data_IF_668128669336
#
_entry.id   IF_668128669336
#
_cell.length_a   1.000
_cell.length_b   1.000
_cell.length_c   1.000
_cell.angle_alpha   90.00
_cell.angle_beta   90.00
_cell.angle_gamma   90.00
#
_symmetry.space_group_name_H-M   'P 1'
#
loop_
_entity.id
_entity.type
_entity.pdbx_description
1 polymer ?
#
# COMPACT_ATOMS: atom_id res chain seq x y z
N UNK A 1 -44.33 -7.23 19.00
CA UNK A 1 -44.24 -7.31 20.48
C UNK A 1 -46.27 -8.04 20.60
N UNK A 2 -45.95 -9.70 20.60
CA UNK A 2 -47.49 -9.78 20.39
C UNK A 2 -48.10 -9.38 21.62
N UNK A 3 -49.46 -8.90 21.24
CA UNK A 3 -50.36 -8.59 21.90
C UNK A 3 -50.96 -10.07 22.87
N UNK A 4 -51.12 -9.92 23.82
CA UNK A 4 -51.33 -11.50 24.82
C UNK A 4 -52.47 -11.29 25.75
N UNK A 5 -53.89 -11.98 25.37
CA UNK A 5 -54.88 -11.32 26.35
C UNK A 5 -54.87 -12.64 27.16
N UNK A 6 -54.32 -12.18 28.96
CA UNK A 6 -53.98 -12.88 29.71
C UNK A 6 -55.55 -13.38 30.37
N UNK A 7 -55.82 -14.34 31.00
CA UNK A 7 -56.64 -14.94 32.30
C UNK A 7 -56.80 -13.84 33.45
N UNK A 8 -55.42 -13.37 33.84
CA UNK A 8 -55.31 -13.25 35.20
C UNK A 8 -55.81 -11.54 34.71
N UNK A 9 -55.50 -11.07 33.75
CA UNK A 9 -55.84 -10.11 33.50
C UNK A 9 -57.09 -9.49 33.22
N UNK A 10 -57.62 -10.21 32.68
CA UNK A 10 -59.39 -10.84 32.22
C UNK A 10 -60.39 -10.91 33.13
N UNK A 11 -59.55 -12.05 34.43
CA UNK A 11 -60.47 -12.00 35.13
C UNK A 11 -61.58 -13.35 35.64
N UNK A 12 -60.94 -14.14 34.06
CA UNK A 12 -62.23 -15.50 33.99
C UNK A 12 -61.57 -15.94 32.91
N UNK A 13 -61.80 -17.37 32.34
CA UNK A 13 -61.31 -18.33 31.56
C UNK A 13 -61.12 -17.75 30.47
N UNK A 14 -60.21 -17.59 29.53
CA UNK A 14 -60.33 -17.38 28.13
C UNK A 14 -61.48 -18.27 27.28
N UNK A 15 -62.03 -17.47 26.27
CA UNK A 15 -62.74 -18.03 24.86
C UNK A 15 -61.57 -18.67 24.38
N UNK A 16 -62.66 -19.78 23.89
CA UNK A 16 -61.85 -20.22 22.45
C UNK A 16 -61.34 -19.08 21.45
N UNK A 17 -61.80 -18.01 21.45
CA UNK A 17 -61.38 -17.22 20.62
C UNK A 17 -60.67 -16.34 20.54
N UNK A 18 -59.54 -15.95 22.22
CA UNK A 18 -58.91 -14.80 22.62
C UNK A 18 -57.94 -16.33 22.90
N UNK A 19 -58.00 -17.48 23.00
CA UNK A 19 -56.74 -18.07 22.61
C UNK A 19 -56.33 -18.34 21.63
N UNK A 20 -57.64 -18.49 20.37
CA UNK A 20 -56.96 -18.35 18.74
C UNK A 20 -56.25 -17.35 18.59
N UNK A 21 -56.58 -16.24 19.28
CA UNK A 21 -56.46 -14.62 18.88
C UNK A 21 -54.82 -14.98 19.14
N UNK A 22 -54.95 -15.61 20.91
CA UNK A 22 -52.98 -15.28 20.96
C UNK A 22 -52.35 -15.87 20.66
N UNK A 23 -52.87 -17.41 20.04
CA UNK A 23 -51.61 -18.44 18.95
C UNK A 23 -51.75 -17.54 17.70
N UNK A 24 -52.50 -17.05 16.90
CA UNK A 24 -52.48 -16.39 15.75
C UNK A 24 -51.43 -15.21 16.03
N UNK A 25 -51.48 -14.27 17.51
CA UNK A 25 -50.49 -13.57 17.87
C UNK A 25 -49.16 -13.64 17.71
N UNK A 26 -49.29 -14.90 18.90
CA UNK A 26 -47.88 -15.04 18.86
C UNK A 26 -47.25 -15.66 17.17
N UNK A 27 -48.08 -16.41 16.47
CA UNK A 27 -47.44 -17.26 15.12
C UNK A 27 -47.29 -16.23 14.61
N UNK A 28 -47.30 -14.86 13.94
CA UNK A 28 -47.10 -13.67 13.68
C UNK A 28 -45.82 -13.26 14.07
N UNK A 29 -45.57 -13.05 15.18
CA UNK A 29 -44.55 -12.07 15.96
C UNK A 29 -43.38 -13.23 16.30
N UNK A 30 -43.26 -14.51 16.36
CA UNK A 30 -42.17 -15.35 16.36
C UNK A 30 -41.43 -15.41 15.18
N UNK A 31 -39.99 -15.10 15.74
CA UNK A 31 -38.99 -15.71 14.06
C UNK A 31 -39.15 -16.94 13.50
N UNK A 32 -38.74 -16.86 12.45
CA UNK A 32 -39.02 -18.36 11.78
C UNK A 32 -37.05 -18.48 11.05
N UNK A 33 -36.87 -19.49 11.11
CA UNK A 33 -35.67 -20.25 10.57
C UNK A 33 -35.50 -19.25 9.40
N UNK A 34 -34.39 -19.13 8.79
CA UNK A 34 -34.71 -18.36 7.46
C UNK A 34 -34.99 -16.53 7.14
N UNK A 35 -35.80 -16.39 8.22
CA UNK A 35 -35.84 -15.17 8.43
C UNK A 35 -34.85 -13.92 8.86
N UNK A 36 -34.53 -12.91 8.11
CA UNK A 36 -33.84 -12.04 8.61
C UNK A 36 -34.24 -11.22 10.07
N UNK A 37 -33.07 -11.51 10.79
CA UNK A 37 -33.22 -10.96 12.10
C UNK A 37 -33.54 -9.36 12.11
N UNK A 38 -34.18 -8.77 12.69
CA UNK A 38 -34.41 -7.05 13.25
C UNK A 38 -34.82 -6.62 14.33
N UNK A 39 -33.81 -7.05 15.51
CA UNK A 39 -33.58 -6.49 16.43
C UNK A 39 -33.29 -4.79 16.94
N UNK A 40 -33.26 -4.82 18.17
CA UNK A 40 -32.65 -2.89 18.43
C UNK A 40 -31.29 -3.59 19.10
N UNK A 41 -30.90 -3.34 20.22
CA UNK A 41 -29.43 -3.79 20.58
C UNK A 41 -29.24 -5.49 20.54
N UNK A 42 -28.34 -6.43 19.38
CA UNK A 42 -28.07 -6.95 19.79
C UNK A 42 -26.67 -7.55 20.81
N UNK A 43 -27.10 -8.23 22.20
CA UNK A 43 -25.89 -8.68 22.89
C UNK A 43 -25.44 -9.73 22.97
N UNK A 44 -24.18 -10.35 22.53
CA UNK A 44 -23.62 -11.82 22.85
C UNK A 44 -22.83 -11.79 24.02
N UNK A 45 -23.39 -12.66 24.97
CA UNK A 45 -22.22 -13.11 25.97
C UNK A 45 -21.04 -13.89 25.54
N UNK A 46 -21.01 -14.41 24.96
CA UNK A 46 -20.14 -15.23 24.46
C UNK A 46 -19.58 -15.14 22.51
N UNK A 47 -19.03 -15.92 22.43
CA UNK A 47 -17.73 -15.73 21.00
C UNK A 47 -19.78 -15.91 19.85
N UNK A 48 -19.31 -14.81 18.85
CA UNK A 48 -20.22 -14.95 17.52
C UNK A 48 -19.42 -15.74 16.63
N UNK A 49 -19.87 -16.34 16.27
CA UNK A 49 -19.52 -17.38 14.84
C UNK A 49 -19.72 -16.85 13.58
N UNK A 50 -19.62 -16.20 12.56
CA UNK A 50 -20.27 -15.53 11.50
C UNK A 50 -19.87 -17.02 10.47
N UNK A 51 -20.54 -16.32 9.16
CA UNK A 51 -20.11 -17.37 7.99
C UNK A 51 -19.24 -17.40 7.80
N UNK A 52 -18.28 -18.98 7.53
CA UNK A 52 -16.93 -18.84 7.22
C UNK A 52 -17.23 -19.73 5.91
N UNK A 53 -16.25 -19.73 4.48
CA UNK A 53 -15.74 -20.24 3.56
C UNK A 53 -14.05 -20.81 4.08
N UNK A 54 -13.79 -21.76 4.49
CA UNK A 54 -12.13 -22.08 4.78
C UNK A 54 -11.71 -22.83 3.92
N UNK A 55 -12.16 -23.12 2.71
CA UNK A 55 -11.26 -23.71 1.59
C UNK A 55 -10.84 -22.78 0.05
N UNK A 56 -11.53 -21.84 0.03
CA UNK A 56 -11.33 -21.12 -0.69
C UNK A 56 -10.02 -21.60 -2.13
N UNK A 57 -10.46 -22.00 -3.06
CA UNK A 57 -9.58 -21.63 -4.17
C UNK A 57 -9.89 -20.87 -5.00
N UNK A 58 -8.53 -19.85 -4.97
CA UNK A 58 -8.51 -18.78 -6.40
C UNK A 58 -8.38 -19.17 -7.36
N UNK A 59 -8.72 -18.67 -8.20
CA UNK A 59 -9.13 -19.08 -9.56
C UNK A 59 -8.92 -17.60 -10.58
N UNK A 60 -8.89 -17.58 -11.88
CA UNK A 60 -8.74 -16.70 -12.71
C UNK A 60 -7.63 -15.75 -12.75
N UNK A 61 -7.17 -15.23 -13.74
CA UNK A 61 -5.90 -13.83 -13.67
C UNK A 61 -6.92 -12.69 -13.85
N UNK A 62 -8.01 -12.34 -13.97
CA UNK A 62 -8.28 -11.20 -14.31
C UNK A 62 -10.20 -11.23 -13.74
N UNK A 63 -10.92 -10.51 -13.36
CA UNK A 63 -11.57 -9.75 -11.86
C UNK A 63 -12.83 -10.69 -12.70
N UNK A 64 -13.36 -10.91 -14.11
CA UNK A 64 -14.92 -12.19 -14.62
C UNK A 64 -14.17 -13.42 -14.82
N UNK A 65 -13.46 -13.75 -14.05
CA UNK A 65 -12.58 -14.87 -13.90
C UNK A 65 -12.52 -15.55 -12.52
N UNK A 66 -12.20 -14.76 -11.40
CA UNK A 66 -11.99 -14.65 -9.93
C UNK A 66 -12.78 -15.54 -9.38
N UNK A 67 -12.37 -16.47 -8.52
CA UNK A 67 -13.77 -16.79 -7.84
C UNK A 67 -14.55 -16.54 -6.80
N UNK A 68 -15.46 -16.60 -6.84
CA UNK A 68 -16.53 -15.28 -6.16
C UNK A 68 -16.74 -15.81 -4.50
N UNK A 69 -16.42 -15.10 -3.52
CA UNK A 69 -16.41 -14.97 -1.73
C UNK A 69 -17.81 -15.19 -1.89
N UNK A 70 -18.37 -15.12 -0.69
CA UNK A 70 -19.88 -15.93 -0.25
C UNK A 70 -20.28 -15.99 1.06
N UNK A 71 -19.20 -15.93 1.58
CA UNK A 71 -19.22 -15.61 3.43
C UNK A 71 -18.78 -14.39 3.60
N UNK A 72 -18.79 -13.90 5.18
CA UNK A 72 -18.38 -12.81 5.65
C UNK A 72 -16.53 -13.29 6.04
N UNK A 73 -16.29 -14.14 6.36
CA UNK A 73 -14.77 -14.82 6.40
C UNK A 73 -14.21 -16.03 5.67
N UNK A 74 -13.38 -15.58 4.64
CA UNK A 74 -12.91 -16.44 3.90
C UNK A 74 -11.53 -16.68 3.73
N UNK A 75 -11.08 -17.81 3.68
CA UNK A 75 -10.01 -18.25 4.02
C UNK A 75 -9.51 -19.18 2.82
N UNK A 76 -8.14 -18.18 2.18
CA UNK A 76 -8.04 -18.49 0.64
C UNK A 76 -6.61 -19.92 0.58
N UNK A 77 -7.05 -20.93 0.66
CA UNK A 77 -5.76 -21.91 0.83
C UNK A 77 -4.97 -22.70 0.05
N UNK A 78 -6.01 -22.28 -1.55
CA UNK A 78 -4.98 -22.73 -2.66
C UNK A 78 -5.07 -21.93 -3.84
N UNK A 79 -3.98 -21.45 -4.32
CA UNK A 79 -3.77 -20.81 -5.23
C UNK A 79 -2.94 -20.55 -6.16
N UNK A 80 -2.80 -20.38 -7.86
CA UNK A 80 -1.37 -20.14 -8.42
C UNK A 80 -0.89 -18.84 -7.99
N UNK A 81 0.35 -18.27 -8.78
CA UNK A 81 0.48 -17.07 -9.07
C UNK A 81 -0.28 -16.09 -10.47
N UNK A 82 -0.81 -15.02 -9.17
CA UNK A 82 -1.96 -14.10 -9.95
C UNK A 82 -3.03 -14.63 -9.98
N UNK A 83 -3.34 -15.98 -9.43
CA UNK A 83 -5.05 -15.84 -9.34
C UNK A 83 -5.80 -15.07 -8.28
N UNK A 84 -6.99 -15.21 -8.17
CA UNK A 84 -8.29 -14.31 -7.84
C UNK A 84 -9.10 -14.67 -6.98
N UNK A 85 -9.81 -14.34 -6.12
CA UNK A 85 -11.32 -13.95 -5.82
C UNK A 85 -11.71 -12.77 -5.96
N UNK A 86 -12.66 -12.34 -6.38
CA UNK A 86 -14.46 -11.35 -6.15
C UNK A 86 -14.97 -11.15 -5.27
N UNK A 87 -14.97 -10.37 -4.89
CA UNK A 87 -15.53 -9.61 -3.55
C UNK A 87 -17.74 -9.76 -3.97
N UNK A 88 -18.42 -9.81 -3.32
CA UNK A 88 -19.89 -9.55 -3.09
C UNK A 88 -19.93 -8.07 -3.97
N UNK A 89 -21.11 -7.75 -4.21
CA UNK A 89 -21.32 -6.35 -4.77
C UNK A 89 -21.48 -5.36 -3.67
N UNK A 90 -20.46 -4.68 -3.43
CA UNK A 90 -20.60 -3.68 -2.77
C UNK A 90 -21.80 -2.96 -1.87
N UNK A 91 -22.18 -3.33 -0.42
CA UNK A 91 -23.45 -2.76 0.27
C UNK A 91 -23.02 -1.90 1.24
N UNK A 92 -23.47 -0.42 1.76
CA UNK A 92 -22.62 -0.11 2.95
C UNK A 92 -23.14 -0.35 3.94
N UNK A 93 -21.92 -0.45 4.94
CA UNK A 93 -21.63 -1.75 6.14
C UNK A 93 -21.59 -3.26 5.78
N UNK A 94 -21.18 -3.51 4.77
CA UNK A 94 -21.14 -4.83 4.64
C UNK A 94 -19.49 -5.36 4.96
N UNK A 95 -19.74 -6.43 5.47
CA UNK A 95 -18.02 -6.63 5.99
C UNK A 95 -17.50 -8.04 5.28
N UNK A 96 -16.20 -8.03 4.65
CA UNK A 96 -15.62 -9.03 4.29
C UNK A 96 -14.10 -9.29 4.77
N UNK A 97 -13.52 -10.43 5.51
CA UNK A 97 -12.72 -10.66 6.27
C UNK A 97 -12.43 -12.11 5.17
N UNK A 98 -11.26 -11.64 4.86
CA UNK A 98 -9.79 -12.55 4.18
C UNK A 98 -8.73 -13.19 4.49
N UNK A 99 -8.49 -14.26 4.66
CA UNK A 99 -7.05 -14.56 4.91
C UNK A 99 -6.64 -15.12 3.68
N UNK A 100 -5.31 -15.12 2.97
CA UNK A 100 -4.40 -15.74 2.39
C UNK A 100 -3.53 -17.00 2.91
N UNK A 101 -3.48 -17.83 2.81
CA UNK A 101 -3.16 -18.95 3.31
C UNK A 101 -2.21 -19.80 2.35
N UNK A 102 -2.78 -19.72 0.91
CA UNK A 102 -1.98 -20.28 -0.36
C UNK A 102 -0.14 -20.18 -0.38
N UNK A 103 0.40 -19.56 -0.10
CA UNK A 103 1.64 -19.72 -0.20
C UNK A 103 2.21 -18.84 -1.57
N UNK A 104 0.79 -18.39 -2.48
CA UNK A 104 1.06 -17.20 -3.29
C UNK A 104 0.62 -16.13 -3.05
N UNK A 105 0.90 -14.64 -3.74
CA UNK A 105 0.49 -13.60 -3.89
C UNK A 105 -0.90 -13.76 -4.29
N UNK A 106 -2.24 -13.29 -3.63
CA UNK A 106 -3.31 -13.70 -4.57
C UNK A 106 -3.88 -11.71 -4.87
N UNK A 107 -4.92 -12.09 -5.99
CA UNK A 107 -5.66 -10.44 -6.45
C UNK A 107 -7.22 -11.06 -5.48
N UNK A 108 -7.50 -9.99 -5.07
CA UNK A 108 -8.77 -9.28 -4.70
C UNK A 108 -9.75 -8.47 -5.30
N UNK A 109 -10.56 -8.59 -6.11
CA UNK A 109 -11.41 -8.00 -7.46
C UNK A 109 -12.82 -7.91 -6.47
N UNK A 110 -12.88 -6.48 -6.96
CA UNK A 110 -14.28 -5.97 -6.57
C UNK A 110 -15.37 -6.39 -7.94
N UNK A 111 -16.46 -5.94 -7.55
CA UNK A 111 -17.64 -6.90 -8.30
C UNK A 111 -17.55 -6.26 -9.67
N UNK A 112 -18.43 -6.04 -10.69
CA UNK A 112 -18.31 -5.49 -12.15
C UNK A 112 -18.35 -3.97 -11.61
N UNK A 113 -17.66 -3.11 -12.74
CA UNK A 113 -17.92 -1.91 -12.54
C UNK A 113 -17.48 -0.97 -11.18
N UNK A 114 -17.00 -2.06 -9.71
CA UNK A 114 -17.06 -1.73 -8.25
C UNK A 114 -15.78 -0.89 -8.17
N UNK A 115 -15.12 -0.60 -7.74
CA UNK A 115 -13.99 -0.34 -6.91
C UNK A 115 -13.71 -0.86 -5.10
N UNK A 116 -11.67 -0.16 -5.41
CA UNK A 116 -11.38 -1.04 -3.76
C UNK A 116 -10.91 0.61 -3.54
N UNK A 117 -10.91 0.99 -2.78
CA UNK A 117 -10.01 2.22 -2.21
C UNK A 117 -10.23 3.18 -3.20
N UNK A 118 -10.99 3.49 -3.67
CA UNK A 118 -11.67 4.05 -4.73
C UNK A 118 -10.22 4.49 -6.21
N UNK A 119 -9.59 2.95 -6.07
CA UNK A 119 -8.92 2.61 -7.64
C UNK A 119 -9.99 2.52 -8.92
N UNK A 120 -9.38 2.09 -9.90
CA UNK A 120 -10.18 2.26 -10.89
C UNK A 120 -11.05 1.41 -11.13
N UNK A 121 -11.79 1.10 -12.00
CA UNK A 121 -12.98 0.25 -12.10
C UNK A 121 -12.43 -1.30 -12.64
N UNK A 122 -12.92 -2.41 -11.34
CA UNK A 122 -12.74 -3.70 -11.73
C UNK A 122 -11.24 -3.71 -11.46
N UNK A 123 -10.36 -2.83 -10.74
CA UNK A 123 -8.87 -3.19 -10.46
C UNK A 123 -8.69 -3.97 -8.84
N UNK A 124 -8.04 -4.88 -8.78
CA UNK A 124 -7.62 -5.88 -7.64
C UNK A 124 -6.88 -4.82 -6.41
N UNK A 125 -6.55 -5.32 -5.87
CA UNK A 125 -5.80 -4.86 -4.61
C UNK A 125 -4.96 -6.80 -4.77
N UNK A 126 -3.72 -6.63 -4.06
CA UNK A 126 -3.22 -7.64 -3.69
C UNK A 126 -3.02 -7.96 -2.40
N UNK A 127 -2.96 -9.21 -1.80
CA UNK A 127 -3.14 -9.97 -0.57
C UNK A 127 -1.75 -10.98 -0.69
N UNK A 128 -0.77 -10.64 -0.14
CA UNK A 128 0.31 -11.51 0.02
C UNK A 128 0.06 -12.57 0.91
N UNK A 129 0.95 -13.79 0.76
CA UNK A 129 0.38 -14.61 1.51
C UNK A 129 0.94 -14.66 3.20
N UNK A 130 0.21 -15.86 3.72
CA UNK A 130 -0.14 -15.68 5.65
C UNK A 130 -0.35 -13.77 5.86
N UNK A 131 -1.20 -13.60 5.00
CA UNK A 131 -1.90 -11.95 5.51
C UNK A 131 -3.20 -11.87 5.23
N UNK A 132 -4.08 -11.31 5.58
CA UNK A 132 -5.26 -10.23 5.50
C UNK A 132 -6.05 -9.47 4.90
N UNK A 133 -7.32 -9.80 4.07
CA UNK A 133 -7.45 -8.32 4.78
C UNK A 133 -8.95 -8.01 4.80
N UNK A 134 -9.09 -6.94 5.78
CA UNK A 134 -10.37 -7.03 6.00
C UNK A 134 -11.03 -5.49 5.10
N UNK A 135 -12.54 -5.92 4.54
CA UNK A 135 -13.06 -4.62 3.65
C UNK A 135 -14.49 -4.48 4.22
N UNK A 136 -14.57 -3.54 4.20
CA UNK A 136 -15.94 -2.59 4.44
C UNK A 136 -16.50 -2.14 3.12
N UNK A 137 -17.83 -2.38 2.90
CA UNK A 137 -18.59 -1.77 1.70
C UNK A 137 -19.21 0.17 2.53
N UNK A 138 -18.58 0.62 1.79
CA UNK A 138 -18.40 2.21 2.31
C UNK A 138 -19.78 2.93 1.30
N UNK A 139 -20.33 2.49 0.43
CA UNK A 139 -21.37 2.71 -0.40
C UNK A 139 -22.14 1.14 -0.95
N UNK A 140 -22.70 1.26 -2.19
CA UNK A 140 -23.28 0.56 -3.24
C UNK A 140 -21.94 1.09 -4.35
N UNK A 141 -21.20 0.00 -4.75
CA UNK A 141 -19.63 -0.26 -5.79
C UNK A 141 -18.89 0.20 -5.21
N UNK A 142 -18.70 0.47 -4.05
CA UNK A 142 -17.36 0.81 -3.30
C UNK A 142 -16.99 0.34 -1.95
N UNK A 143 -15.79 -0.56 -1.92
CA UNK A 143 -15.18 -0.83 -1.09
C UNK A 143 -13.75 -0.26 -0.01
N UNK A 144 -13.71 -0.35 0.69
CA UNK A 144 -12.24 0.01 1.24
C UNK A 144 -11.84 -0.75 2.44
N UNK A 145 -10.38 -0.82 2.53
CA UNK A 145 -9.51 -1.60 3.30
C UNK A 145 -9.76 -0.62 4.85
N UNK A 146 -10.02 -1.59 5.99
CA UNK A 146 -9.81 -1.28 7.03
C UNK A 146 -8.61 -1.77 7.00
N UNK A 147 -7.50 -0.68 7.61
CA UNK A 147 -6.30 -0.72 8.17
C UNK A 147 -5.21 -1.13 7.55
N UNK A 148 -5.42 -0.63 5.81
CA UNK A 148 -4.45 -0.96 4.81
C UNK A 148 -3.12 -0.50 5.23
N UNK A 149 -2.21 -1.05 5.72
CA UNK A 149 -1.02 -1.00 5.95
C UNK A 149 0.31 0.09 5.01
N UNK A 150 -0.13 1.28 4.86
CA UNK A 150 0.20 2.29 3.63
C UNK A 150 -0.74 2.66 3.06
N UNK A 151 -0.73 3.83 3.64
CA UNK A 151 -1.43 5.11 2.49
C UNK A 151 0.08 5.43 1.47
N UNK A 152 -0.13 5.18 0.36
CA UNK A 152 1.19 5.90 -0.69
C UNK A 152 0.56 7.68 -0.50
N UNK A 153 1.44 7.91 0.56
CA UNK A 153 1.54 9.46 0.34
C UNK A 153 2.52 9.72 -0.49
N UNK A 154 1.08 10.41 -1.60
CA UNK A 154 2.30 11.35 -3.07
C UNK A 154 2.68 12.30 -2.47
N UNK A 155 2.59 13.31 -1.38
CA UNK A 155 3.43 14.15 -0.94
C UNK A 155 3.04 14.49 0.70
N UNK A 156 4.03 14.17 1.29
CA UNK A 156 4.31 14.68 2.81
C UNK A 156 4.91 16.11 3.36
N UNK A 157 3.63 16.91 3.78
CA UNK A 157 4.45 18.34 4.30
C UNK A 157 4.41 18.47 6.17
N UNK A 158 5.33 18.56 6.68
CA UNK A 158 5.47 19.14 8.08
C UNK A 158 6.04 20.37 8.72
N UNK A 159 5.01 20.45 9.08
CA UNK A 159 5.22 22.21 9.39
C UNK A 159 6.34 22.26 10.77
N UNK A 160 6.47 21.32 11.80
CA UNK A 160 7.59 21.61 13.08
C UNK A 160 7.79 19.73 13.00
N UNK A 161 7.64 19.31 13.34
CA UNK A 161 8.96 18.15 13.28
C UNK A 161 7.93 16.96 12.87
N UNK A 162 9.20 16.21 12.83
CA UNK A 162 8.93 14.43 12.85
C UNK A 162 9.70 13.76 12.99
N UNK A 163 9.14 12.65 14.06
CA UNK A 163 10.62 11.48 14.26
C UNK A 163 9.97 10.43 13.84
N UNK A 164 11.25 9.87 13.19
CA UNK A 164 11.31 8.78 12.42
C UNK A 164 12.31 7.70 13.35
N UNK A 165 11.23 6.65 13.87
CA UNK A 165 11.60 5.18 14.95
C UNK A 165 12.29 3.95 14.28
N UNK A 166 13.81 3.65 14.65
CA UNK A 166 14.00 2.38 13.83
C UNK A 166 14.68 2.53 12.85
N UNK A 167 14.78 1.63 11.74
CA UNK A 167 15.55 1.49 10.54
C UNK A 167 14.68 2.54 9.22
N UNK A 168 15.03 3.99 8.60
CA UNK A 168 14.85 4.14 7.28
C UNK A 168 15.09 3.52 6.26
N UNK A 169 14.17 2.62 5.38
CA UNK A 169 14.72 2.38 3.91
C UNK A 169 14.50 3.40 2.92
N UNK A 170 15.60 3.54 1.87
CA UNK A 170 15.79 4.71 1.27
C UNK A 170 15.31 3.81 -0.42
N UNK A 171 14.93 3.99 -1.50
CA UNK A 171 15.06 3.61 -2.29
C UNK A 171 16.74 3.45 -2.55
N UNK A 172 16.80 2.19 -3.67
CA UNK A 172 18.72 2.19 -4.08
C UNK A 172 18.66 1.69 -5.37
N UNK A 173 19.22 1.97 -6.46
CA UNK A 173 19.87 1.36 -7.76
C UNK A 173 21.39 0.28 -7.65
N UNK A 174 21.40 -0.54 -6.87
CA UNK A 174 22.70 -1.62 -6.31
C UNK A 174 23.78 -1.52 -7.09
N UNK A 175 23.67 -1.52 -8.46
CA UNK A 175 24.15 -1.90 -9.59
C UNK A 175 24.34 -1.07 -10.84
N UNK A 176 24.52 0.37 -10.47
CA UNK A 176 24.77 1.45 -11.93
C UNK A 176 25.85 0.66 -12.91
N UNK A 177 25.62 0.89 -13.91
CA UNK A 177 27.02 0.82 -14.64
C UNK A 177 27.13 2.31 -15.44
N UNK A 178 28.24 2.58 -15.66
CA UNK A 178 28.54 4.08 -16.42
C UNK A 178 28.33 3.75 -18.25
N UNK A 179 27.94 4.42 -18.43
CA UNK A 179 28.20 4.63 -19.96
C UNK A 179 28.42 5.95 -20.34
N UNK A 180 28.34 6.15 -21.81
CA UNK A 180 28.50 7.81 -22.68
C UNK A 180 29.42 8.04 -22.12
N UNK A 181 30.10 9.23 -22.70
CA UNK A 181 31.61 9.76 -23.22
C UNK A 181 31.14 11.62 -22.45
N UNK A 182 30.06 11.62 -22.72
CA UNK A 182 29.48 13.07 -22.80
C UNK A 182 28.34 13.12 -21.58
N UNK A 183 27.86 14.17 -21.26
CA UNK A 183 26.45 14.35 -20.36
C UNK A 183 25.32 14.00 -21.03
N UNK A 184 25.20 13.97 -22.28
CA UNK A 184 23.46 13.30 -22.63
C UNK A 184 23.54 12.06 -22.89
N UNK A 185 25.02 11.62 -23.34
CA UNK A 185 24.91 9.47 -22.75
C UNK A 185 25.28 9.30 -21.89
N UNK A 186 24.96 9.99 -20.88
CA UNK A 186 25.82 9.21 -19.27
C UNK A 186 24.51 8.75 -18.81
N UNK A 187 24.46 7.35 -17.87
CA UNK A 187 23.97 6.78 -17.31
C UNK A 187 22.98 7.64 -16.62
N UNK A 188 21.85 7.44 -16.58
CA UNK A 188 20.74 7.92 -15.33
C UNK A 188 20.66 7.83 -13.48
N UNK A 189 20.38 8.60 -13.20
CA UNK A 189 20.55 8.06 -11.53
C UNK A 189 19.40 8.43 -11.59
N UNK A 190 18.04 7.68 -10.67
CA UNK A 190 16.79 6.95 -10.51
C UNK A 190 16.65 7.21 -9.00
N UNK A 191 17.53 6.79 -7.97
CA UNK A 191 16.83 6.30 -6.93
C UNK A 191 17.39 7.35 -5.83
N UNK A 192 17.09 7.56 -4.61
CA UNK A 192 18.12 8.33 -3.10
C UNK A 192 18.94 7.64 -3.44
N UNK A 193 19.76 6.27 -3.18
CA UNK A 193 20.96 6.00 -3.61
C UNK A 193 21.26 5.30 -4.29
N UNK A 194 22.68 5.65 -5.05
CA UNK A 194 22.70 4.79 -6.42
C UNK A 194 24.09 4.41 -6.36
N UNK A 195 24.52 3.03 -6.97
CA UNK A 195 25.57 2.35 -6.54
C UNK A 195 26.08 1.93 -7.59
N UNK A 196 27.27 2.49 -8.07
CA UNK A 196 28.08 1.97 -9.56
C UNK A 196 29.00 0.96 -9.52
N UNK A 197 28.42 0.16 -9.70
CA UNK A 197 28.99 -1.48 -9.70
C UNK A 197 29.45 -2.13 -10.98
N UNK A 198 29.70 -0.98 -12.01
CA UNK A 198 30.54 -1.38 -13.40
C UNK A 198 31.08 -0.27 -14.09
N UNK A 199 32.21 0.16 -14.46
CA UNK A 199 32.74 1.28 -14.48
C UNK A 199 33.88 0.85 -16.38
N UNK A 200 33.09 1.04 -17.22
CA UNK A 200 34.32 0.44 -18.77
C UNK A 200 34.89 1.08 -19.21
N UNK A 201 35.09 2.60 -18.53
CA UNK A 201 36.01 3.60 -18.81
C UNK A 201 36.10 5.09 -17.97
N UNK A 202 37.20 5.36 -17.57
CA UNK A 202 37.34 6.86 -17.28
C UNK A 202 36.63 7.92 -17.63
N UNK A 203 36.28 7.99 -18.84
CA UNK A 203 35.64 8.71 -19.86
C UNK A 203 34.03 8.58 -19.32
N UNK A 204 33.85 7.33 -19.19
CA UNK A 204 32.00 7.24 -19.14
C UNK A 204 31.59 7.78 -17.51
N UNK A 205 30.60 8.23 -17.85
CA UNK A 205 30.06 8.54 -16.40
C UNK A 205 28.06 7.92 -16.35
N UNK A 206 28.10 8.49 -15.00
CA UNK A 206 26.53 8.82 -14.37
C UNK A 206 25.79 10.18 -14.25
N UNK A 207 24.54 10.06 -14.28
CA UNK A 207 24.07 11.51 -14.27
C UNK A 207 23.03 11.97 -13.64
N UNK A 208 23.28 12.93 -12.53
CA UNK A 208 22.20 13.59 -11.86
C UNK A 208 21.06 13.67 -12.19
N UNK A 209 19.34 13.40 -11.28
CA UNK A 209 18.72 13.95 -11.69
C UNK A 209 18.28 15.27 -11.36
N UNK A 210 17.59 16.16 -12.56
CA UNK A 210 17.20 17.55 -12.20
C UNK A 210 17.18 18.10 -10.90
N UNK A 211 18.02 19.19 -11.23
CA UNK A 211 18.09 19.96 -9.83
C UNK A 211 16.62 20.18 -9.20
N UNK A 212 16.36 20.23 -7.91
CA UNK A 212 15.28 21.01 -7.30
C UNK A 212 15.72 21.36 -5.78
N UNK A 213 15.70 21.96 -5.34
CA UNK A 213 16.08 22.60 -3.79
C UNK A 213 15.84 21.61 -2.70
N UNK A 214 16.82 21.18 -2.43
CA UNK A 214 16.37 20.31 -0.84
C UNK A 214 16.35 18.93 -1.43
N UNK A 215 16.99 18.13 -2.70
CA UNK A 215 16.87 17.32 -3.32
C UNK A 215 18.25 16.46 -2.67
N UNK A 216 18.31 15.46 -2.16
CA UNK A 216 19.19 14.47 -1.52
C UNK A 216 19.66 13.23 -2.15
N UNK A 217 20.83 12.96 -2.55
CA UNK A 217 21.50 11.69 -3.18
C UNK A 217 22.68 11.22 -2.70
N UNK A 218 22.91 10.04 -2.92
CA UNK A 218 23.98 9.46 -2.80
C UNK A 218 24.15 8.84 -4.17
N UNK A 219 25.91 8.79 -4.12
CA UNK A 219 26.30 7.83 -5.30
C UNK A 219 27.59 7.16 -4.86
N UNK A 220 27.73 6.31 -4.65
CA UNK A 220 29.05 5.26 -4.66
C UNK A 220 29.60 4.82 -5.70
N UNK A 221 30.66 4.91 -5.91
CA UNK A 221 31.60 4.47 -6.89
C UNK A 221 32.24 3.31 -5.76
N UNK A 222 31.71 1.76 -6.35
CA UNK A 222 32.50 0.93 -5.49
C UNK A 222 33.25 -0.06 -6.62
N UNK A 223 33.78 0.70 -7.94
CA UNK A 223 34.59 -0.20 -8.66
C UNK A 223 36.25 0.41 -8.17
N UNK A 224 36.98 0.11 -9.08
CA UNK A 224 38.50 0.33 -9.23
C UNK A 224 38.92 1.42 -9.92
N UNK A 225 37.71 2.00 -11.03
CA UNK A 225 38.09 2.81 -11.82
C UNK A 225 37.28 4.25 -11.79
N UNK A 226 37.91 5.26 -12.02
CA UNK A 226 37.35 6.74 -11.81
C UNK A 226 35.85 6.91 -12.69
N UNK A 227 34.91 7.31 -12.55
CA UNK A 227 34.09 7.75 -13.74
C UNK A 227 33.32 9.43 -13.56
N UNK A 228 32.55 9.74 -14.69
CA UNK A 228 32.02 10.95 -14.27
C UNK A 228 30.73 11.00 -13.44
N UNK A 229 30.61 12.44 -12.77
CA UNK A 229 29.37 12.59 -12.41
C UNK A 229 28.88 13.94 -13.35
N UNK A 230 28.03 13.62 -13.97
CA UNK A 230 27.67 14.72 -14.71
C UNK A 230 25.93 15.36 -13.61
N UNK A 231 26.30 16.57 -13.79
CA UNK A 231 24.64 17.41 -13.71
C UNK A 231 23.79 17.22 -14.87
N UNK A 232 22.23 17.26 -14.11
CA UNK A 232 21.45 17.78 -15.38
C UNK A 232 21.39 18.11 -16.03
N UNK A 233 20.74 18.89 -17.57
CA UNK A 233 20.60 19.69 -18.50
C UNK A 233 20.57 21.04 -17.71
N UNK A 234 21.75 22.17 -18.26
CA UNK A 234 22.07 23.28 -17.68
C UNK A 234 22.22 23.61 -16.02
N UNK A 235 22.32 22.08 -15.63
CA UNK A 235 22.61 21.66 -14.03
C UNK A 235 24.06 22.28 -13.62
N UNK A 236 24.98 22.34 -12.71
CA UNK A 236 25.94 22.69 -12.12
C UNK A 236 26.00 21.85 -10.88
N UNK A 237 27.38 21.75 -10.65
CA UNK A 237 27.94 21.12 -9.51
C UNK A 237 29.32 21.47 -8.89
N UNK A 238 28.77 21.99 -7.90
CA UNK A 238 29.63 23.09 -6.81
C UNK A 238 29.97 24.46 -7.36
N UNK A 239 28.58 24.55 -8.53
CA UNK A 239 28.52 26.42 -9.11
C UNK A 239 29.83 26.22 -9.71
N UNK A 240 30.40 25.00 -10.64
CA UNK A 240 30.83 25.17 -12.03
C UNK A 240 30.52 25.44 -13.13
N UNK A 241 30.92 24.80 -14.20
CA UNK A 241 30.05 25.48 -15.21
C UNK A 241 29.27 24.39 -15.47
N UNK A 242 27.69 24.71 -16.70
CA UNK A 242 26.36 24.70 -16.84
C UNK A 242 26.85 22.95 -17.83
N UNK A 243 26.38 21.56 -16.87
CA UNK A 243 26.45 20.49 -17.62
C UNK A 243 28.05 19.98 -17.51
N UNK A 244 29.01 20.43 -17.04
CA UNK A 244 29.74 20.41 -17.09
C UNK A 244 30.07 18.90 -15.78
N UNK A 245 30.85 18.00 -16.07
CA UNK A 245 31.38 16.71 -14.84
C UNK A 245 31.99 16.94 -13.90
N UNK A 246 32.08 16.14 -12.79
CA UNK A 246 32.63 16.54 -12.07
C UNK A 246 33.74 14.55 -12.09
N UNK A 247 34.95 14.69 -11.42
CA UNK A 247 35.13 13.13 -11.51
C UNK A 247 35.04 12.06 -10.23
N UNK A 248 34.08 11.63 -10.14
CA UNK A 248 33.61 10.07 -8.97
C UNK A 248 34.82 9.18 -8.87
N UNK A 249 35.39 9.33 -8.03
CA UNK A 249 36.67 8.56 -7.89
C UNK A 249 36.16 7.35 -7.39
N UNK A 250 37.69 6.39 -7.56
CA UNK A 250 36.93 4.74 -7.50
C UNK A 250 36.72 4.61 -6.12
N UNK A 251 35.76 3.91 -5.54
CA UNK A 251 36.28 3.68 -3.91
C UNK A 251 35.66 5.16 -2.95
N UNK A 252 34.92 5.64 -3.86
CA UNK A 252 34.09 6.65 -2.90
C UNK A 252 32.81 7.02 -2.92
N UNK A 253 32.50 8.19 -2.37
CA UNK A 253 30.95 8.01 -2.02
C UNK A 253 30.89 9.22 -2.18
N UNK A 254 29.63 10.22 -2.88
CA UNK A 254 29.28 11.52 -2.76
C UNK A 254 28.10 11.49 -2.04
N UNK A 255 27.86 11.97 -1.26
CA UNK A 255 26.63 12.90 -1.10
C UNK A 255 26.49 13.96 -1.14
N UNK A 256 25.42 14.50 -1.95
CA UNK A 256 25.35 15.74 -2.72
C UNK A 256 23.62 16.20 -2.19
N UNK A 257 23.50 17.33 -1.79
CA UNK A 257 22.45 18.23 -1.53
C UNK A 257 21.93 19.41 -2.82
N UNK A 258 21.01 19.63 -3.22
CA UNK A 258 20.54 20.14 -4.70
C UNK A 258 20.45 21.82 -3.49
N UNK A 259 21.07 22.73 -4.18
CA UNK A 259 21.06 24.10 -2.89
C UNK A 259 20.14 24.83 -3.40
N UNK A 260 19.70 24.69 -4.72
CA UNK A 260 18.66 25.33 -5.38
C UNK A 260 18.07 24.93 -6.52
N UNK A 261 17.40 25.02 -7.42
CA UNK A 261 16.80 24.54 -8.76
C UNK A 261 17.74 24.18 -9.66
N UNK A 262 19.32 24.84 -9.79
CA UNK A 262 19.81 24.20 -10.65
C UNK A 262 21.46 24.07 -10.11
N UNK A 263 21.95 23.93 -8.75
CA UNK A 263 23.42 23.79 -8.57
C UNK A 263 23.22 22.33 -7.17
N UNK A 264 24.15 21.29 -7.20
CA UNK A 264 24.29 20.69 -6.82
C UNK A 264 25.09 20.92 -5.66
N UNK A 265 25.51 20.59 -4.48
CA UNK A 265 26.71 20.54 -3.49
C UNK A 265 26.66 19.25 -2.79
N UNK A 266 28.38 19.16 -3.46
CA UNK A 266 28.44 17.87 -2.64
C UNK A 266 29.03 18.29 -0.86
N UNK A 267 28.70 16.85 -0.43
CA UNK A 267 28.66 17.34 1.15
C UNK A 267 30.08 16.74 1.92
N UNK A 268 31.30 17.23 1.96
CA UNK A 268 32.87 16.82 2.35
C UNK A 268 32.79 16.07 3.65
N UNK A 269 33.39 15.07 3.53
CA UNK A 269 33.81 14.15 4.43
C UNK A 269 34.73 14.73 5.44
N UNK A 270 35.48 15.02 4.38
CA UNK A 270 36.96 15.69 5.81
C UNK A 270 37.15 17.18 5.01
N UNK A 271 37.39 18.40 6.14
CA UNK A 271 37.76 19.25 5.39
C UNK A 271 39.53 19.35 6.12
N UNK A 272 40.93 19.80 5.22
CA UNK A 272 41.84 19.65 5.62
C UNK A 272 42.26 21.67 5.61
N UNK A 273 42.63 21.97 6.47
CA UNK A 273 43.33 23.16 6.72
C UNK A 273 44.72 23.08 6.78
N UNK A 274 45.32 24.53 6.22
CA UNK A 274 46.96 24.66 6.24
C UNK A 274 47.07 25.29 7.67
N UNK A 275 48.32 25.48 8.24
CA UNK A 275 48.26 26.62 9.40
C UNK A 275 48.07 28.03 9.12
N UNK A 276 48.01 28.68 7.54
CA UNK A 276 47.11 30.00 7.55
C UNK A 276 45.35 29.70 7.51
N UNK A 277 44.64 28.49 8.12
CA UNK A 277 43.43 28.47 7.59
C UNK A 277 43.01 28.34 6.38
N UNK A 278 43.64 28.42 5.42
CA UNK A 278 43.57 27.94 3.95
C UNK A 278 42.94 26.57 4.02
N UNK A 279 41.88 26.49 3.43
CA UNK A 279 41.33 24.88 2.79
C UNK A 279 42.16 24.07 1.62
N UNK A 280 42.62 23.01 2.05
CA UNK A 280 43.70 22.44 1.38
C UNK A 280 42.86 21.13 -0.33
N UNK A 281 41.63 20.97 0.38
CA UNK A 281 40.61 20.44 -0.66
C UNK A 281 39.32 20.24 -0.77
#
# INVERSE_FOLDING_TARGET
MSTITLRASKGSPLTNTEVDTNFSNLNNDKYESGNNVSVGTLTASGNVTFGISATVSAAGSTQGTATALTKTYNIVSTASANQGVILPSAAAGLVINLYNVSGNTIKVYPASTETIDGGSANAPIEVVTANGAELVGISTGGWRQVGSGGSNVAELTVNTSASLLGSLKYGVSPSVSSAGSAQGDATALTETINVVGTVGGSGEGVILPTAAAGLHIVVANITTTDCKLYPASSDTIEGGSANAAVTLPAKTTFTLTCKDATDWVKHRGLAVYNSSGTLLN
#
